data_IF_186711695537
#
_entry.id   IF_186711695537
#
_cell.length_a   1.000
_cell.length_b   1.000
_cell.length_c   1.000
_cell.angle_alpha   90.00
_cell.angle_beta   90.00
_cell.angle_gamma   90.00
#
_symmetry.space_group_name_H-M   'P 1'
#
loop_
_entity.id
_entity.type
_entity.pdbx_description
1 polymer ?
#
# COMPACT_ATOMS: atom_id res chain seq x y z
N UNK A 1 16.30 29.81 -6.68
CA UNK A 1 14.70 30.66 -6.95
C UNK A 1 14.42 32.00 -7.27
N UNK A 2 15.46 32.65 -6.51
CA UNK A 2 15.18 33.85 -6.94
C UNK A 2 14.98 34.51 -8.58
N UNK A 3 15.88 33.41 -9.41
CA UNK A 3 16.40 34.20 -11.07
C UNK A 3 15.30 32.84 -12.44
N UNK A 4 14.33 32.43 -11.64
CA UNK A 4 13.47 32.19 -12.51
C UNK A 4 13.69 30.42 -13.03
N UNK A 5 14.85 30.69 -12.96
CA UNK A 5 15.61 29.27 -13.53
C UNK A 5 15.61 27.98 -13.52
N UNK A 6 15.01 27.61 -12.10
CA UNK A 6 14.61 26.31 -11.55
C UNK A 6 13.20 26.13 -10.91
N UNK A 7 12.59 24.91 -11.24
CA UNK A 7 11.22 25.02 -11.10
C UNK A 7 11.31 23.69 -10.09
N UNK A 8 11.41 23.97 -8.42
CA UNK A 8 10.93 22.59 -7.93
C UNK A 8 9.76 22.29 -6.99
N UNK A 9 9.17 20.95 -7.06
CA UNK A 9 8.28 20.52 -6.37
C UNK A 9 8.91 19.79 -4.71
N UNK A 10 8.90 20.46 -4.29
CA UNK A 10 9.21 19.38 -2.41
C UNK A 10 8.40 18.74 -2.12
N UNK A 11 7.99 17.78 -1.45
CA UNK A 11 7.11 17.12 -1.07
C UNK A 11 7.55 16.65 1.04
N UNK A 12 6.74 17.25 2.05
CA UNK A 12 7.22 17.33 2.72
C UNK A 12 5.37 16.76 4.19
N UNK A 13 5.90 16.50 5.63
CA UNK A 13 4.71 16.32 6.29
C UNK A 13 4.58 18.12 6.50
N UNK A 14 2.89 18.13 7.14
CA UNK A 14 2.45 19.53 7.98
C UNK A 14 3.26 19.47 9.16
N UNK A 15 3.82 18.82 10.01
CA UNK A 15 4.46 18.67 11.44
C UNK A 15 5.78 19.33 10.57
N UNK A 16 6.82 18.78 9.60
CA UNK A 16 8.21 19.46 8.95
C UNK A 16 7.87 20.58 8.69
N UNK A 17 6.81 21.03 7.59
CA UNK A 17 6.61 22.10 6.95
C UNK A 17 6.48 23.15 7.71
N UNK A 18 5.77 22.82 9.49
CA UNK A 18 5.55 24.12 10.33
C UNK A 18 6.86 24.44 11.17
N UNK A 19 7.64 23.12 11.33
CA UNK A 19 8.64 23.34 11.62
C UNK A 19 10.36 23.31 11.01
N UNK A 20 9.91 23.47 9.96
CA UNK A 20 11.12 23.65 9.19
C UNK A 20 11.01 24.93 8.18
N UNK A 21 9.83 25.33 7.05
CA UNK A 21 9.70 25.75 6.04
C UNK A 21 9.37 27.30 7.28
N UNK A 22 8.09 26.95 7.34
CA UNK A 22 7.35 28.53 8.38
C UNK A 22 8.52 29.60 8.75
N UNK A 23 9.15 29.00 9.83
CA UNK A 23 10.36 30.05 10.52
C UNK A 23 11.22 30.61 9.46
N UNK A 24 11.31 30.13 8.78
CA UNK A 24 12.43 31.22 7.06
C UNK A 24 11.31 32.09 6.26
N UNK A 25 11.19 32.80 6.47
CA UNK A 25 10.06 33.75 6.00
C UNK A 25 10.81 33.65 4.38
N UNK A 26 11.73 33.71 4.37
CA UNK A 26 12.73 34.06 3.05
C UNK A 26 12.26 32.92 1.98
N UNK A 27 12.59 31.74 2.60
CA UNK A 27 12.04 30.38 2.00
C UNK A 27 10.56 30.49 1.68
N UNK A 28 9.63 30.41 3.04
CA UNK A 28 8.58 30.40 2.77
C UNK A 28 7.30 31.37 1.60
N UNK A 29 7.96 32.32 1.39
CA UNK A 29 7.71 33.41 0.53
C UNK A 29 7.89 33.09 -0.95
N UNK A 30 9.06 31.98 -1.24
CA UNK A 30 9.23 31.08 -2.61
C UNK A 30 8.43 30.50 -2.89
N UNK A 31 7.57 29.83 -2.01
CA UNK A 31 6.71 28.23 -2.26
C UNK A 31 5.35 28.44 -1.71
N UNK A 32 4.35 28.12 -2.51
CA UNK A 32 3.30 27.94 -2.80
C UNK A 32 2.72 26.77 -2.25
N UNK A 33 2.70 25.81 -0.86
CA UNK A 33 1.99 25.10 -0.25
C UNK A 33 0.53 24.78 -1.00
N UNK A 34 0.66 23.49 -1.23
CA UNK A 34 -0.02 22.63 -1.57
C UNK A 34 -0.77 21.72 -0.63
N UNK A 35 -1.82 21.87 0.11
CA UNK A 35 -1.97 20.55 0.90
C UNK A 35 -3.21 19.38 0.32
N UNK A 36 -1.89 17.89 0.33
CA UNK A 36 -2.79 16.81 0.10
C UNK A 36 -3.55 16.61 1.44
N UNK A 37 -5.07 16.22 1.54
CA UNK A 37 -5.41 15.75 2.12
C UNK A 37 -5.52 13.91 2.12
N UNK A 38 -5.93 13.85 3.29
CA UNK A 38 -6.36 11.80 2.47
C UNK A 38 -7.49 11.96 2.30
N UNK A 39 -7.29 10.61 0.89
CA UNK A 39 -8.49 10.64 0.39
C UNK A 39 -9.57 9.73 1.36
N UNK A 40 -10.87 9.78 0.73
CA UNK A 40 -12.03 9.16 1.64
C UNK A 40 -11.70 7.31 1.32
N UNK A 41 -12.87 6.58 1.55
CA UNK A 41 -12.40 5.39 1.21
C UNK A 41 -12.57 4.50 0.07
N UNK A 42 -13.70 5.37 -0.46
CA UNK A 42 -14.59 5.43 -2.24
C UNK A 42 -13.23 5.32 -2.97
N UNK A 43 -12.47 6.74 -2.70
CA UNK A 43 -11.22 7.34 -3.27
C UNK A 43 -9.93 6.48 -3.32
N UNK A 44 -9.62 6.10 -2.07
CA UNK A 44 -8.64 4.97 -1.69
C UNK A 44 -8.76 3.79 -2.69
N UNK A 45 -10.24 3.15 -2.49
CA UNK A 45 -10.56 1.74 -2.81
C UNK A 45 -10.49 1.97 -4.48
N UNK A 46 -10.77 2.77 -5.68
CA UNK A 46 -10.72 3.49 -6.57
C UNK A 46 -8.84 3.38 -7.38
N UNK A 47 -8.44 4.03 -6.25
CA UNK A 47 -6.58 4.35 -6.24
C UNK A 47 -6.22 2.42 -6.22
N UNK A 48 -6.66 1.59 -5.22
CA UNK A 48 -6.20 0.23 -5.12
C UNK A 48 -7.02 -0.57 -6.45
N UNK A 49 -7.84 -0.36 -7.28
CA UNK A 49 -8.56 -0.79 -8.24
C UNK A 49 -7.47 -0.33 -9.31
N UNK A 50 -6.80 0.95 -9.75
CA UNK A 50 -5.62 1.35 -10.71
C UNK A 50 -4.26 0.73 -10.77
N UNK A 51 -3.98 1.00 -9.28
CA UNK A 51 -2.69 -0.32 -9.01
C UNK A 51 -2.45 -2.00 -9.05
N UNK A 52 -4.11 -2.65 -8.53
CA UNK A 52 -3.77 -3.61 -8.73
C UNK A 52 -3.72 -4.45 -10.40
N UNK A 53 -3.50 -4.22 -11.40
CA UNK A 53 -2.82 -4.73 -12.42
C UNK A 53 -1.26 -4.79 -12.04
N UNK A 54 -0.20 -3.77 -11.62
CA UNK A 54 0.59 -4.01 -11.38
C UNK A 54 1.18 -4.82 -10.13
N UNK A 55 0.01 -5.00 -9.08
CA UNK A 55 0.35 -5.88 -8.20
C UNK A 55 0.13 -7.34 -8.48
N UNK A 56 -1.18 -7.73 -9.35
CA UNK A 56 -1.67 -9.10 -9.67
C UNK A 56 -0.20 -9.35 -10.69
N UNK A 57 0.28 -8.68 -11.23
CA UNK A 57 1.64 -9.53 -12.58
C UNK A 57 2.84 -9.13 -11.26
N UNK A 58 3.04 -8.51 -10.37
CA UNK A 58 4.39 -8.71 -9.60
C UNK A 58 4.62 -9.47 -8.74
N UNK A 59 3.22 -10.12 -7.90
CA UNK A 59 3.36 -11.54 -7.21
C UNK A 59 2.56 -12.26 -7.90
N UNK A 60 2.44 -12.49 -9.11
CA UNK A 60 1.52 -13.63 -10.29
C UNK A 60 0.09 -14.41 -9.42
N UNK A 61 -0.54 -13.15 -8.84
CA UNK A 61 -2.21 -13.63 -7.75
C UNK A 61 -3.17 -12.87 -8.70
N UNK A 62 -4.22 -13.20 -8.63
CA UNK A 62 -5.37 -12.54 -8.42
C UNK A 62 -5.60 -12.00 -7.45
N UNK A 63 -6.35 -10.38 -7.23
CA UNK A 63 -6.90 -9.83 -6.56
C UNK A 63 -8.44 -9.27 -6.91
N UNK A 64 -9.23 -10.53 -6.45
CA UNK A 64 -10.90 -9.53 -7.11
C UNK A 64 -11.22 -8.19 -6.05
N UNK A 65 -12.63 -7.85 -6.70
CA UNK A 65 -12.44 -6.47 -5.96
C UNK A 65 -13.21 -6.31 -4.59
N UNK A 66 -13.69 -7.24 -4.41
CA UNK A 66 -14.35 -8.05 -2.59
C UNK A 66 -13.16 -7.86 -1.97
N UNK A 67 -11.82 -8.23 -2.28
CA UNK A 67 -10.79 -8.46 -1.55
C UNK A 67 -10.25 -6.84 -1.17
N UNK A 68 -9.76 -6.05 -2.09
CA UNK A 68 -9.90 -4.72 -2.32
C UNK A 68 -10.63 -3.63 -1.14
N UNK A 69 -11.87 -4.06 -1.56
CA UNK A 69 -12.95 -3.28 -0.69
C UNK A 69 -12.42 -3.96 1.00
N UNK A 70 -12.25 -4.69 1.13
CA UNK A 70 -11.50 -5.70 2.69
C UNK A 70 -10.55 -5.18 2.86
N UNK A 71 -9.66 -4.35 2.09
CA UNK A 71 -8.52 -4.20 2.05
C UNK A 71 -8.55 -2.77 2.71
N UNK A 72 -9.34 -2.16 1.88
CA UNK A 72 -9.80 -0.34 2.29
C UNK A 72 -10.70 -0.24 3.97
N UNK A 73 -11.57 -1.08 3.99
CA UNK A 73 -12.56 -1.34 5.04
C UNK A 73 -11.82 -1.66 6.44
N UNK A 74 -10.74 -2.48 6.03
CA UNK A 74 -10.20 -3.44 7.43
C UNK A 74 -9.09 -2.01 7.88
N UNK A 75 -8.85 -1.52 7.05
CA UNK A 75 -7.67 -1.24 7.57
C UNK A 75 -7.88 0.42 7.92
N UNK A 76 -9.06 0.63 7.94
CA UNK A 76 -9.75 2.07 8.44
C UNK A 76 -9.87 1.84 9.67
N UNK A 77 -10.78 0.38 9.70
CA UNK A 77 -11.39 0.09 10.65
C UNK A 77 -10.41 -0.36 12.14
N UNK A 78 -9.24 -0.78 11.73
CA UNK A 78 -8.49 -1.19 12.91
C UNK A 78 -6.75 -0.69 12.95
N UNK A 79 -6.46 -0.10 11.81
CA UNK A 79 -5.21 0.79 11.92
C UNK A 79 -5.24 2.07 11.74
N UNK A 80 -5.01 2.24 13.53
CA UNK A 80 -5.12 4.45 13.60
C UNK A 80 -3.87 4.81 13.19
N UNK A 81 -2.80 4.43 13.42
CA UNK A 81 -1.42 4.99 12.88
C UNK A 81 -1.46 5.63 12.03
N UNK A 82 -1.36 4.86 10.58
CA UNK A 82 -1.17 5.50 9.57
C UNK A 82 -2.50 5.32 8.71
N UNK A 83 -2.66 6.00 7.42
CA UNK A 83 -3.16 6.62 6.42
C UNK A 83 -3.95 6.21 5.36
N UNK A 84 -4.95 6.70 4.57
CA UNK A 84 -5.05 6.21 3.46
C UNK A 84 -4.45 6.97 2.39
N UNK A 85 -4.22 6.46 1.11
CA UNK A 85 -4.49 4.97 0.50
C UNK A 85 -3.39 3.83 1.50
N UNK A 86 -1.98 4.28 1.54
CA UNK A 86 -1.22 3.81 1.94
C UNK A 86 -1.02 2.80 2.82
N UNK A 87 -1.99 2.49 3.67
CA UNK A 87 -2.22 1.41 4.90
C UNK A 87 -2.98 0.50 4.24
N UNK A 88 -4.19 0.66 3.05
CA UNK A 88 -4.71 -0.08 2.44
C UNK A 88 -3.98 -1.14 1.29
N UNK A 89 -2.72 -0.54 0.59
CA UNK A 89 -1.89 -0.59 -0.20
C UNK A 89 -1.26 -1.47 -0.15
N UNK A 90 -0.71 -1.39 1.80
CA UNK A 90 0.70 -2.38 1.96
C UNK A 90 -0.17 -3.77 2.91
N UNK A 91 -2.10 -3.29 3.06
CA UNK A 91 -2.43 -4.57 3.20
C UNK A 91 -2.90 -4.95 2.30
N UNK A 92 -2.91 -4.96 1.04
CA UNK A 92 -2.84 -5.80 -0.06
C UNK A 92 -1.63 -6.55 -0.65
N UNK A 93 -0.74 -5.69 -0.80
CA UNK A 93 0.43 -6.13 -1.27
C UNK A 93 0.92 -7.35 -0.22
N UNK A 94 0.90 -7.02 1.22
CA UNK A 94 1.20 -7.87 2.02
C UNK A 94 0.56 -9.61 2.01
N UNK A 95 -0.69 -9.29 2.04
CA UNK A 95 -1.91 -10.49 0.95
C UNK A 95 -1.31 -11.24 0.30
N UNK A 96 -0.99 -10.14 -1.15
CA UNK A 96 -0.80 -10.51 -2.10
C UNK A 96 0.50 -11.43 -2.55
N UNK A 97 1.27 -10.86 -1.57
CA UNK A 97 2.81 -11.76 -1.02
C UNK A 97 2.61 -12.60 -0.56
N UNK A 98 1.56 -12.90 0.32
CA UNK A 98 1.61 -14.30 1.40
C UNK A 98 1.39 -15.29 0.19
N UNK A 99 0.04 -14.74 -0.20
CA UNK A 99 -0.36 -15.83 -1.32
C UNK A 99 0.18 -16.33 -2.21
N UNK A 100 1.03 -15.30 -2.91
CA UNK A 100 2.54 -16.05 -3.76
C UNK A 100 3.06 -16.81 -3.22
N UNK A 101 3.71 -16.56 -2.06
CA UNK A 101 4.91 -17.71 -1.29
C UNK A 101 4.64 -18.91 -0.69
N UNK A 102 3.14 -19.10 -0.38
CA UNK A 102 2.30 -19.77 0.22
C UNK A 102 2.09 -21.32 -1.39
N UNK A 103 1.98 -20.51 -2.78
CA UNK A 103 2.09 -20.88 -3.82
C UNK A 103 3.21 -21.41 -3.74
N UNK A 104 4.36 -21.28 -3.92
CA UNK A 104 5.70 -21.67 -4.07
C UNK A 104 6.06 -22.32 -3.32
N UNK A 105 5.57 -22.20 -1.96
CA UNK A 105 6.05 -23.76 -1.05
C UNK A 105 5.29 -25.23 -1.18
N UNK A 106 3.68 -24.77 -2.05
CA UNK A 106 3.08 -26.41 -1.81
C UNK A 106 3.80 -26.82 -3.28
N UNK A 107 4.30 -25.80 -4.20
CA UNK A 107 5.05 -26.87 -5.71
C UNK A 107 6.42 -27.17 -4.96
N UNK A 108 6.96 -26.95 -4.02
CA UNK A 108 8.41 -27.22 -3.77
C UNK A 108 8.57 -28.49 -2.71
N UNK A 109 7.51 -29.23 -2.48
CA UNK A 109 7.44 -30.76 -2.21
C UNK A 109 7.20 -31.84 -3.05
N UNK A 110 7.67 -33.07 -2.97
CA UNK A 110 9.06 -33.47 -2.74
C UNK A 110 9.82 -33.59 -4.05
N UNK A 111 11.45 -33.58 -3.18
CA UNK A 111 12.63 -34.22 -4.44
C UNK A 111 12.46 -34.89 -5.61
N UNK A 112 12.85 -34.54 -6.63
CA UNK A 112 12.80 -35.62 -7.65
C UNK A 112 12.62 -35.67 -8.99
N UNK A 113 11.22 -34.39 -9.57
CA UNK A 113 11.27 -34.34 -10.73
C UNK A 113 11.13 -33.00 -11.13
N UNK A 114 12.13 -32.24 -11.68
CA UNK A 114 12.02 -31.17 -12.61
C UNK A 114 10.81 -30.91 -13.21
N UNK A 115 9.87 -30.78 -13.34
CA UNK A 115 9.22 -30.81 -14.30
C UNK A 115 8.40 -29.15 -14.44
N UNK A 116 9.11 -28.79 -16.09
CA UNK A 116 9.08 -27.80 -16.64
C UNK A 116 7.08 -27.02 -16.53
N UNK A 117 7.79 -25.62 -15.94
CA UNK A 117 6.06 -24.25 -16.73
C UNK A 117 5.19 -25.30 -16.44
N UNK A 118 4.51 -25.96 -15.72
CA UNK A 118 3.07 -26.28 -15.56
C UNK A 118 2.02 -24.82 -15.40
N UNK A 119 1.49 -24.70 -16.11
CA UNK A 119 0.35 -23.15 -15.97
C UNK A 119 0.31 -23.02 -14.68
N UNK A 120 0.58 -21.95 -13.47
CA UNK A 120 0.29 -21.53 -12.43
C UNK A 120 -1.06 -21.36 -12.69
N UNK A 121 -1.43 -22.07 -11.62
CA UNK A 121 -3.06 -21.57 -11.31
C UNK A 121 -2.88 -20.40 -10.37
N UNK A 122 -3.14 -19.24 -11.36
CA UNK A 122 -3.28 -18.34 -10.74
C UNK A 122 -3.82 -17.77 -9.42
N UNK A 123 -3.16 -17.76 -8.47
CA UNK A 123 -3.67 -17.85 -7.08
C UNK A 123 -4.73 -16.52 -6.77
N UNK A 124 -5.55 -16.74 -6.09
CA UNK A 124 -6.55 -15.56 -5.79
C UNK A 124 -6.26 -15.21 -4.49
N UNK A 125 -5.98 -13.93 -4.02
CA UNK A 125 -6.01 -13.28 -2.63
C UNK A 125 -7.42 -13.50 -2.26
N UNK A 126 -7.77 -14.04 -1.23
CA UNK A 126 -8.87 -14.08 -0.41
C UNK A 126 -9.48 -12.82 0.47
N UNK A 127 -10.59 -12.44 0.90
CA UNK A 127 -10.74 -11.07 1.69
C UNK A 127 -9.97 -12.25 3.29
N UNK A 128 -9.83 -13.70 3.90
CA UNK A 128 -9.80 -14.11 5.03
C UNK A 128 -8.28 -13.42 4.87
N UNK A 129 -7.22 -13.72 3.37
CA UNK A 129 -5.48 -13.11 4.22
C UNK A 129 -5.54 -11.60 4.56
N UNK A 130 -6.57 -10.57 3.83
CA UNK A 130 -6.72 -9.30 3.97
C UNK A 130 -7.08 -9.62 5.65
N UNK A 131 -8.18 -9.79 6.23
CA UNK A 131 -8.11 -10.01 7.79
C UNK A 131 -7.21 -10.39 8.61
N UNK A 132 -6.29 -11.54 8.02
CA UNK A 132 -4.72 -12.49 8.59
C UNK A 132 -3.90 -11.26 9.15
N UNK A 133 -4.17 -10.05 7.64
CA UNK A 133 -2.73 -9.54 7.99
C UNK A 133 -3.47 -8.26 8.91
N UNK A 134 -4.32 -7.64 8.39
CA UNK A 134 -4.99 -6.34 9.57
C UNK A 134 -4.77 -7.16 10.96
N UNK A 135 -5.19 -7.94 11.43
CA UNK A 135 -5.42 -8.82 12.54
C UNK A 135 -3.35 -8.53 13.05
N UNK A 136 -2.80 -9.15 12.51
CA UNK A 136 -1.71 -9.10 12.70
C UNK A 136 -1.15 -7.83 13.07
N UNK A 137 -0.98 -6.73 12.27
CA UNK A 137 -0.76 -5.54 12.31
C UNK A 137 -1.17 -4.67 13.97
N UNK A 138 -3.14 -5.08 13.98
CA UNK A 138 -3.19 -4.89 15.20
C UNK A 138 -3.13 -5.40 15.96
N UNK A 139 -2.60 -6.16 16.30
CA UNK A 139 -2.48 -6.85 17.40
C UNK A 139 -0.56 -6.85 17.91
N UNK A 140 0.23 -5.94 16.84
CA UNK A 140 1.52 -6.08 16.68
C UNK A 140 1.90 -3.96 17.19
N UNK A 141 0.57 -3.47 17.31
CA UNK A 141 0.65 -2.18 18.14
C UNK A 141 -0.73 -1.91 19.12
N UNK A 142 -0.97 -3.12 19.44
CA UNK A 142 -1.65 -2.96 20.84
C UNK A 142 -0.85 -3.51 22.13
N UNK A 143 0.28 -3.34 21.87
CA UNK A 143 1.27 -3.87 23.03
C UNK A 143 2.02 -3.09 23.38
N UNK A 144 1.54 -1.88 22.98
CA UNK A 144 2.65 -0.76 23.38
C UNK A 144 2.03 0.27 23.68
#
# INVERSE_FOLDING_TARGET
LSRGDIRVIGATTLSEYRKYIMPDQAFERRLQPVIVSEPTPEAALDMLRQLRPVYEAYHHVKIPDETLIAAVRLSEEKIDHRFLPDKAIDVMDEAAAKVSIEAERKHLVPLGVVHAASAAASQTVQVSDIESIVNSWAQAHGNL
#
